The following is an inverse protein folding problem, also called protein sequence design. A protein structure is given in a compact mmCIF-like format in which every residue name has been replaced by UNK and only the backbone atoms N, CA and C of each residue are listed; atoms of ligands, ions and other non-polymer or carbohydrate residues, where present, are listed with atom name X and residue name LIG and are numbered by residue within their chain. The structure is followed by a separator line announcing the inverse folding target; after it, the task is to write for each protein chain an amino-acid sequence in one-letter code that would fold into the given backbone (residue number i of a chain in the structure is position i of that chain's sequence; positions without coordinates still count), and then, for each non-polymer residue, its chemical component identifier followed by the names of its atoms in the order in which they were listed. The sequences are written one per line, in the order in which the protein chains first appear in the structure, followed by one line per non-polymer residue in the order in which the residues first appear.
data_IF_179716500423
#
_entry.id   IF_179716500423
#
_cell.length_a   1.000
_cell.length_b   1.000
_cell.length_c   1.000
_cell.angle_alpha   90.00
_cell.angle_beta   90.00
_cell.angle_gamma   90.00
#
_symmetry.space_group_name_H-M   'P 1'
#
loop_
_entity.id
_entity.type
_entity.pdbx_description
1 polymer ?
#
# COMPACT_ATOMS: atom_id res chain seq x y z
N UNK A 1 1.08 1.37 -12.53
CA UNK A 1 0.86 0.46 -11.29
C UNK A 1 0.27 1.09 -9.86
N UNK A 2 0.90 2.36 -10.01
CA UNK A 2 0.20 3.11 -8.86
C UNK A 2 -1.60 3.71 -8.56
N UNK A 3 -1.97 3.83 -10.15
CA UNK A 3 -2.88 4.41 -9.92
C UNK A 3 -4.10 2.97 -9.99
N UNK A 4 -3.50 1.74 -10.15
CA UNK A 4 -4.36 0.54 -10.19
C UNK A 4 -4.51 0.64 -8.70
N UNK A 5 -3.46 0.30 -7.58
CA UNK A 5 -3.57 -0.29 -6.58
C UNK A 5 -4.63 1.73 -5.80
N UNK A 6 -4.00 2.63 -5.90
CA UNK A 6 -5.33 3.51 -5.83
C UNK A 6 -6.76 2.98 -6.07
N UNK A 7 -7.04 2.86 -7.02
CA UNK A 7 -8.49 2.48 -7.36
C UNK A 7 -8.88 1.32 -6.92
N UNK A 8 -8.15 0.48 -6.37
CA UNK A 8 -8.80 -0.52 -5.81
C UNK A 8 -8.87 0.09 -4.42
N UNK A 9 -7.76 0.56 -3.46
CA UNK A 9 -7.72 0.50 -2.52
C UNK A 9 -9.05 1.64 -1.82
N UNK A 10 -9.11 2.51 -2.71
CA UNK A 10 -10.32 4.15 -2.48
C UNK A 10 -11.84 2.97 -2.76
N UNK A 11 -11.42 1.44 -3.04
CA UNK A 11 -13.18 1.04 -3.65
C UNK A 11 -13.21 0.37 -2.22
N UNK A 12 -12.43 0.28 -1.44
CA UNK A 12 -12.14 -0.87 -0.48
C UNK A 12 -12.27 -0.19 1.18
N UNK A 13 -12.22 1.08 1.37
CA UNK A 13 -12.15 2.19 2.54
C UNK A 13 -13.67 2.96 2.43
N UNK A 14 -13.55 3.23 3.99
CA UNK A 14 -14.02 4.55 4.22
C UNK A 14 -14.08 5.90 4.11
N UNK A 15 -12.30 6.02 3.80
CA UNK A 15 -12.10 6.95 3.97
C UNK A 15 -11.03 7.45 2.64
N UNK A 16 -11.69 7.28 1.22
CA UNK A 16 -10.88 7.42 0.33
C UNK A 16 -9.72 8.58 -0.14
N UNK A 17 -10.19 9.16 0.58
CA UNK A 17 -9.40 10.83 0.50
C UNK A 17 -8.10 10.20 0.92
N UNK A 18 -8.07 9.51 2.10
CA UNK A 18 -6.76 9.70 2.76
C UNK A 18 -5.56 8.42 2.26
N UNK A 19 -6.73 7.88 0.70
CA UNK A 19 -5.62 6.96 0.10
C UNK A 19 -4.70 7.21 -0.39
N UNK A 20 -3.44 6.68 -0.31
CA UNK A 20 -1.80 7.51 -1.04
C UNK A 20 -1.19 6.62 -1.01
N UNK A 21 -0.67 6.97 -2.57
CA UNK A 21 0.67 5.38 -2.85
C UNK A 21 1.05 6.67 -3.51
N UNK A 22 2.54 5.73 -2.75
CA UNK A 22 4.09 6.59 -3.43
C UNK A 22 4.73 5.51 -3.69
N UNK A 23 5.30 5.88 -5.33
CA UNK A 23 6.38 4.83 -6.20
C UNK A 23 7.56 5.14 -5.97
N UNK A 24 8.39 4.20 -5.79
CA UNK A 24 9.78 4.36 -5.85
C UNK A 24 10.00 3.53 -6.93
N UNK A 25 11.08 3.95 -7.49
CA UNK A 25 11.01 2.83 -8.75
C UNK A 25 12.83 2.68 -8.61
N UNK A 26 13.55 1.52 -8.54
CA UNK A 26 14.64 1.18 -8.39
C UNK A 26 14.70 0.35 -10.51
N UNK A 27 16.15 -0.40 -10.46
CA UNK A 27 16.30 -0.69 -11.65
C UNK A 27 15.32 -1.53 -11.84
N UNK A 28 15.26 -2.47 -11.54
CA UNK A 28 14.38 -3.32 -11.94
C UNK A 28 13.27 -3.94 -10.61
N UNK A 29 12.97 -3.36 -9.94
CA UNK A 29 11.85 -3.37 -8.66
C UNK A 29 10.85 -2.19 -8.15
N UNK A 30 9.96 -1.98 -8.30
CA UNK A 30 8.97 -0.40 -7.91
C UNK A 30 8.50 -1.12 -6.73
N UNK A 31 8.61 -0.27 -6.15
CA UNK A 31 8.04 -0.52 -4.24
C UNK A 31 6.60 0.61 -4.52
N UNK A 32 5.74 0.33 -4.29
CA UNK A 32 4.50 1.12 -3.87
C UNK A 32 4.00 0.78 -2.62
N UNK A 33 4.45 2.32 -1.71
CA UNK A 33 3.79 2.42 -0.31
C UNK A 33 2.44 3.03 -0.46
N UNK A 34 1.36 2.19 0.09
CA UNK A 34 0.31 2.65 0.31
C UNK A 34 -0.05 3.19 1.86
N UNK A 35 -0.65 4.22 1.97
CA UNK A 35 -1.14 4.82 3.07
C UNK A 35 -2.36 5.24 3.25
N UNK A 36 -3.27 4.47 4.04
CA UNK A 36 -4.76 4.54 4.72
C UNK A 36 -4.67 5.51 5.47
N UNK A 37 -6.16 5.60 6.05
CA UNK A 37 -6.85 6.68 7.47
C UNK A 37 -6.48 4.76 8.08
N UNK A 38 -5.83 5.46 9.06
CA UNK A 38 -6.05 4.07 10.65
C UNK A 38 -6.96 3.18 10.93
N UNK A 39 -8.13 3.67 10.07
CA UNK A 39 -9.02 2.61 10.92
C UNK A 39 -9.38 1.82 9.16
N UNK A 40 -9.28 2.33 8.31
CA UNK A 40 -9.17 1.72 6.93
C UNK A 40 -8.37 0.65 6.80
N UNK A 41 -6.91 0.16 7.97
CA UNK A 41 -5.79 -0.17 7.21
C UNK A 41 -6.08 -1.84 7.34
N UNK A 42 -7.30 -2.23 8.05
CA UNK A 42 -7.61 -3.85 8.45
C UNK A 42 -8.81 -4.27 6.95
N UNK A 43 -9.42 -2.80 6.41
CA UNK A 43 -9.88 -3.29 5.33
C UNK A 43 -8.77 -3.47 3.91
N UNK A 44 -7.90 -2.37 3.90
CA UNK A 44 -6.73 -3.24 2.77
C UNK A 44 -5.78 -4.68 2.94
N UNK A 45 -5.55 -4.93 4.39
CA UNK A 45 -5.05 -5.91 4.98
C UNK A 45 -5.60 -7.39 4.41
N UNK A 46 -7.20 -7.06 4.99
CA UNK A 46 -8.37 -7.75 5.00
C UNK A 46 -7.90 -9.18 5.84
N UNK A 47 -8.77 -9.96 6.08
CA UNK A 47 -8.90 -11.05 7.19
C UNK A 47 -7.70 -11.87 6.54
N UNK A 48 -6.98 -12.16 7.80
CA UNK A 48 -5.97 -12.99 7.54
C UNK A 48 -4.77 -12.54 6.17
N UNK A 49 -5.06 -11.61 6.12
CA UNK A 49 -4.38 -10.81 4.99
C UNK A 49 -4.53 -11.07 3.61
N UNK A 50 -6.06 -11.51 3.65
CA UNK A 50 -5.73 -12.28 2.16
C UNK A 50 -6.10 -11.16 0.90
N UNK A 51 -6.93 -10.24 1.33
CA UNK A 51 -6.69 -8.50 0.24
C UNK A 51 -5.70 -8.24 0.34
N UNK A 52 -4.34 -8.00 1.09
CA UNK A 52 -3.24 -7.83 0.59
C UNK A 52 -2.52 -8.50 -0.22
N UNK A 53 -3.07 -10.01 0.24
CA UNK A 53 -2.17 -11.22 -0.52
C UNK A 53 -3.14 -11.22 -2.16
N UNK A 54 -4.44 -10.55 -2.47
CA UNK A 54 -4.62 -10.78 -3.30
C UNK A 54 -4.01 -9.62 -4.46
N UNK A 55 -4.07 -8.62 -3.59
CA UNK A 55 -3.30 -7.25 -4.64
C UNK A 55 -1.72 -7.49 -4.90
N UNK A 56 -1.19 -7.85 -4.11
CA UNK A 56 0.54 -8.63 -4.42
C UNK A 56 0.29 -9.49 -5.74
N UNK A 57 -1.11 -10.15 -5.37
CA UNK A 57 -0.99 -11.36 -6.63
C UNK A 57 -1.36 -10.82 -8.14
N UNK A 58 -2.03 -10.12 -7.69
CA UNK A 58 -2.36 -8.98 -9.04
C UNK A 58 -1.37 -8.42 -9.89
N UNK A 59 -0.03 -7.83 -8.95
CA UNK A 59 0.57 -6.28 -8.92
C UNK A 59 1.86 -7.46 -9.91
N UNK A 60 2.08 -8.97 -9.08
CA UNK A 60 3.31 -9.73 -9.65
C UNK A 60 2.90 -9.83 -11.30
N UNK A 61 1.60 -10.26 -11.46
CA UNK A 61 0.99 -11.02 -12.74
C UNK A 61 1.34 -9.75 -13.93
N UNK A 62 1.15 -8.73 -13.08
CA UNK A 62 0.81 -7.59 -14.30
C UNK A 62 2.34 -6.97 -14.38
N UNK A 63 3.36 -7.33 -13.42
CA UNK A 63 4.58 -7.34 -13.53
C UNK A 63 5.69 -7.66 -14.61
N UNK A 64 5.03 -9.20 -14.16
CA UNK A 64 5.53 -10.07 -15.44
C UNK A 64 5.26 -9.40 -16.91
N UNK A 65 4.22 -9.14 -17.20
CA UNK A 65 3.92 -8.53 -18.78
C UNK A 65 5.20 -7.62 -18.98
N UNK A 66 5.50 -6.63 -17.98
CA UNK A 66 6.57 -5.47 -17.89
C UNK A 66 8.06 -6.45 -17.76
N UNK A 67 7.69 -6.98 -17.26
CA UNK A 67 9.50 -7.46 -16.82
C UNK A 67 10.06 -6.78 -15.99
N UNK A 68 9.16 -6.18 -14.66
CA UNK A 68 9.23 -5.55 -13.31
C UNK A 68 8.35 -6.02 -12.14
N UNK A 69 9.38 -6.21 -11.40
CA UNK A 69 8.99 -6.50 -9.92
C UNK A 69 7.99 -5.46 -9.50
N UNK A 70 6.91 -5.31 -8.54
CA UNK A 70 5.96 -4.73 -8.00
C UNK A 70 6.05 -5.33 -6.62
N UNK A 71 6.21 -4.77 -5.45
CA UNK A 71 6.20 -4.92 -4.39
C UNK A 71 5.06 -3.57 -3.97
N UNK A 72 4.19 -4.42 -2.92
CA UNK A 72 3.28 -3.27 -2.44
C UNK A 72 3.70 -3.57 -0.63
N UNK A 73 3.70 -2.28 -0.24
CA UNK A 73 3.69 -2.20 1.27
C UNK A 73 3.43 -1.17 1.53
N UNK A 74 2.54 -1.92 2.87
CA UNK A 74 1.09 -1.52 3.65
C UNK A 74 1.66 -0.45 4.91
N UNK A 75 2.15 0.48 4.66
CA UNK A 75 2.47 1.19 5.81
C UNK A 75 1.38 1.30 6.85
N UNK A 76 2.06 0.78 8.08
CA UNK A 76 1.09 0.62 9.33
C UNK A 76 1.54 1.38 10.51
N UNK A 77 2.74 2.06 10.36
CA UNK A 77 3.27 2.85 11.90
C UNK A 77 2.77 4.39 12.02
N UNK A 78 1.23 4.21 11.96
CA UNK A 78 1.26 5.71 12.26
C UNK A 78 1.37 6.11 13.27
N UNK A 79 1.58 5.56 14.76
CA UNK A 79 1.80 5.87 16.37
C UNK A 79 3.49 5.82 16.54
N UNK A 80 3.97 4.86 15.46
CA UNK A 80 5.12 4.92 15.50
C UNK A 80 5.73 6.36 15.22
N UNK A 81 5.56 6.71 14.20
CA UNK A 81 5.49 8.01 13.61
C UNK A 81 5.05 9.60 14.63
N UNK A 82 4.51 8.90 14.80
CA UNK A 82 3.73 10.10 15.68
C UNK A 82 4.65 10.23 17.17
N UNK A 83 4.89 9.25 17.82
CA UNK A 83 5.84 8.95 18.92
C UNK A 83 7.05 9.42 18.83
N UNK A 84 7.27 9.10 17.52
CA UNK A 84 9.10 9.33 17.29
C UNK A 84 9.35 10.91 17.06
N UNK A 85 8.35 11.38 16.75
CA UNK A 85 8.44 12.73 16.19
C UNK A 85 7.82 13.44 17.77
N UNK A 86 7.09 13.32 19.19
CA UNK A 86 7.03 13.65 20.15
C UNK A 86 8.05 13.84 20.68
N UNK A 87 8.77 12.36 21.19
CA UNK A 87 9.28 11.52 21.81
C UNK A 87 11.16 12.81 21.61
N UNK A 88 11.07 13.38 20.12
CA UNK A 88 12.56 13.71 20.06
C UNK A 88 12.42 15.11 20.61
N UNK A 89 11.38 15.52 21.14
CA UNK A 89 11.69 16.83 21.90
C UNK A 89 12.48 17.24 23.35
#
# INVERSE_FOLDING_TARGET
MKELVETVCKSLVDNPEDVKVTQIDGEQTTILELRVHQSDLGKVIGKQGRTARAIRTILAAAGMKQKRRFNLEIIERFEDRESRESGEE
#
